data_IF_939579736864
#
_entry.id   IF_939579736864
#
_cell.length_a   1.000
_cell.length_b   1.000
_cell.length_c   1.000
_cell.angle_alpha   90.00
_cell.angle_beta   90.00
_cell.angle_gamma   90.00
#
_symmetry.space_group_name_H-M   'P 1'
#
loop_
_entity.id
_entity.type
_entity.pdbx_description
1 polymer ?
#
# COMPACT_ATOMS: atom_id res chain seq x y z
N UNK A 1 14.45 -3.15 51.86
CA UNK A 1 13.46 -3.33 50.72
C UNK A 1 12.83 -4.91 50.95
N UNK A 2 11.63 -5.07 50.97
CA UNK A 2 10.79 -6.53 51.01
C UNK A 2 10.96 -6.88 49.67
N UNK A 3 11.60 -8.21 49.55
CA UNK A 3 11.77 -8.47 48.51
C UNK A 3 10.35 -8.92 47.98
N UNK A 4 10.06 -9.12 46.44
CA UNK A 4 8.43 -9.04 45.35
C UNK A 4 8.57 -10.32 46.03
N UNK A 5 7.44 -11.34 46.43
CA UNK A 5 6.83 -12.59 46.79
C UNK A 5 6.19 -12.78 45.51
N UNK A 6 6.82 -13.20 44.47
CA UNK A 6 6.06 -13.75 43.34
C UNK A 6 4.69 -14.75 44.32
N UNK A 7 3.76 -14.25 43.76
CA UNK A 7 2.32 -15.13 43.95
C UNK A 7 2.48 -16.49 42.98
N UNK A 8 2.17 -17.41 44.04
CA UNK A 8 2.22 -18.44 43.06
C UNK A 8 1.21 -18.53 41.92
N UNK A 9 1.06 -18.84 40.92
CA UNK A 9 0.35 -19.15 39.99
C UNK A 9 -0.94 -20.24 40.40
N UNK A 10 -2.25 -19.50 40.06
CA UNK A 10 -3.17 -20.68 40.70
C UNK A 10 -4.21 -20.70 39.49
N UNK A 11 -4.15 -21.79 38.40
CA UNK A 11 -4.86 -22.30 37.09
C UNK A 11 -6.33 -21.78 37.71
N UNK A 12 -6.93 -22.10 38.57
CA UNK A 12 -8.50 -22.20 38.58
C UNK A 12 -8.80 -20.95 38.62
N UNK A 13 -8.14 -19.48 39.82
CA UNK A 13 -8.16 -18.39 39.81
C UNK A 13 -8.13 -17.60 38.27
N UNK A 14 -6.91 -18.27 37.89
CA UNK A 14 -6.56 -17.43 36.19
C UNK A 14 -7.63 -17.88 35.13
N UNK A 15 -8.36 -19.33 35.50
CA UNK A 15 -9.94 -19.19 34.56
C UNK A 15 -10.93 -18.65 34.61
N UNK A 16 -10.73 -18.73 36.11
CA UNK A 16 -12.42 -17.14 35.97
C UNK A 16 -11.73 -16.39 35.47
N UNK A 17 -11.13 -15.57 36.19
CA UNK A 17 -10.36 -14.36 35.56
C UNK A 17 -10.45 -14.33 34.43
N UNK A 18 -9.98 -15.25 33.63
CA UNK A 18 -10.56 -15.25 31.89
C UNK A 18 -11.77 -15.18 31.22
N UNK A 19 -12.50 -16.31 32.12
CA UNK A 19 -13.69 -15.99 32.17
C UNK A 19 -15.14 -14.89 32.28
N UNK A 20 -14.63 -14.32 33.34
CA UNK A 20 -14.74 -13.05 33.78
C UNK A 20 -14.58 -11.80 32.53
N UNK A 21 -13.27 -11.68 32.44
CA UNK A 21 -12.66 -10.18 31.36
C UNK A 21 -13.41 -11.05 30.04
N UNK A 22 -13.57 -12.12 29.70
CA UNK A 22 -14.45 -12.58 28.22
C UNK A 22 -15.88 -11.94 28.37
N UNK A 23 -16.54 -12.62 29.54
CA UNK A 23 -17.58 -11.90 29.59
C UNK A 23 -17.91 -10.32 29.49
N UNK A 24 -17.03 -9.43 30.47
CA UNK A 24 -16.83 -8.15 30.14
C UNK A 24 -16.75 -7.83 28.83
N UNK A 25 -16.08 -8.43 28.01
CA UNK A 25 -15.76 -8.31 26.69
C UNK A 25 -17.23 -8.24 25.80
N UNK A 26 -17.95 -9.44 26.03
CA UNK A 26 -19.08 -9.57 25.41
C UNK A 26 -20.42 -8.50 25.67
N UNK A 27 -20.20 -8.35 26.53
CA UNK A 27 -21.19 -7.37 27.31
C UNK A 27 -20.83 -5.71 26.82
N UNK A 28 -19.57 -5.50 26.63
CA UNK A 28 -19.03 -4.16 25.75
C UNK A 28 -19.90 -4.14 24.55
N UNK A 29 -19.45 -5.53 23.55
CA UNK A 29 -19.85 -5.47 22.14
C UNK A 29 -21.09 -5.47 22.28
N UNK A 30 -21.75 -5.98 22.38
CA UNK A 30 -23.25 -5.94 22.53
C UNK A 30 -23.70 -4.27 23.10
N UNK A 31 -23.24 -3.79 23.71
CA UNK A 31 -23.55 -2.42 24.44
C UNK A 31 -23.23 -1.61 22.90
N UNK A 32 -21.72 -1.88 22.76
CA UNK A 32 -21.34 -1.10 21.52
C UNK A 32 -21.99 -1.07 20.37
N UNK A 33 -22.38 -2.52 19.48
CA UNK A 33 -23.47 -2.50 18.64
C UNK A 33 -24.61 -1.69 18.97
N UNK A 34 -25.38 -2.02 19.65
CA UNK A 34 -26.51 -1.06 20.08
C UNK A 34 -26.08 0.64 20.11
N UNK A 35 -24.74 0.80 20.54
CA UNK A 35 -24.52 2.60 20.39
C UNK A 35 -24.46 3.50 19.18
N UNK A 36 -23.60 2.17 17.93
CA UNK A 36 -23.42 2.76 16.80
C UNK A 36 -24.05 3.35 16.19
N UNK A 37 -25.69 2.77 16.07
CA UNK A 37 -26.66 3.65 15.59
C UNK A 37 -27.26 4.91 15.58
N UNK A 38 -26.47 5.14 17.09
CA UNK A 38 -26.93 6.30 17.95
C UNK A 38 -25.89 7.30 17.32
N UNK A 39 -26.57 8.71 16.92
CA UNK A 39 -25.77 10.14 16.48
C UNK A 39 -24.65 9.80 15.81
N UNK A 40 -23.50 10.49 15.95
CA UNK A 40 -22.15 10.60 14.98
C UNK A 40 -21.10 9.43 15.11
N UNK A 41 -22.12 8.39 16.25
CA UNK A 41 -21.30 7.00 16.60
C UNK A 41 -21.15 6.17 15.27
N UNK A 42 -22.20 6.01 13.89
CA UNK A 42 -22.18 5.38 13.52
C UNK A 42 -20.76 5.73 12.12
N UNK A 43 -20.87 7.04 12.48
CA UNK A 43 -19.72 7.63 11.42
C UNK A 43 -17.98 7.18 11.92
N UNK A 44 -18.19 7.91 13.39
CA UNK A 44 -16.85 7.26 14.11
C UNK A 44 -16.65 5.54 13.66
N UNK A 45 -17.59 4.92 14.04
CA UNK A 45 -17.57 3.52 13.82
C UNK A 45 -16.69 3.38 12.23
N UNK A 46 -17.24 3.46 11.37
CA UNK A 46 -16.84 4.02 9.61
C UNK A 46 -15.45 3.94 9.51
N UNK A 47 -15.06 5.08 10.38
CA UNK A 47 -13.86 5.64 10.32
C UNK A 47 -12.91 5.03 11.15
N UNK A 48 -13.12 4.49 12.15
CA UNK A 48 -12.11 3.11 12.74
C UNK A 48 -12.16 1.86 11.54
N UNK A 49 -13.28 1.63 10.71
CA UNK A 49 -13.00 0.47 9.77
C UNK A 49 -12.01 1.02 9.00
N UNK A 50 -12.19 2.01 8.45
CA UNK A 50 -11.07 2.62 7.30
C UNK A 50 -9.82 2.68 7.62
N UNK A 51 -9.39 2.85 9.18
CA UNK A 51 -8.35 2.59 9.72
C UNK A 51 -7.45 1.56 9.56
N UNK A 52 -9.04 0.57 10.58
CA UNK A 52 -9.03 -1.46 10.62
C UNK A 52 -9.01 -1.80 9.63
N UNK A 53 -9.10 -2.12 8.41
CA UNK A 53 -10.18 -3.07 7.34
C UNK A 53 -10.00 -4.39 7.36
N UNK A 54 -8.34 -4.79 7.97
CA UNK A 54 -8.44 -6.27 8.44
C UNK A 54 -9.37 -7.14 9.81
N UNK A 55 -9.04 -6.10 10.17
CA UNK A 55 -9.64 -6.17 11.90
C UNK A 55 -11.43 -6.83 11.68
N UNK A 56 -11.64 -7.45 12.52
CA UNK A 56 -13.08 -8.22 12.57
C UNK A 56 -13.97 -6.87 13.22
N UNK A 57 -15.49 -7.04 12.94
CA UNK A 57 -16.46 -6.34 13.59
C UNK A 57 -16.08 -5.85 15.00
N UNK A 58 -16.11 -7.18 15.69
CA UNK A 58 -15.28 -6.86 17.00
C UNK A 58 -14.52 -6.22 17.40
N UNK A 59 -13.38 -6.78 16.45
CA UNK A 59 -12.29 -5.71 17.14
C UNK A 59 -12.20 -4.09 16.76
N UNK A 60 -12.90 -3.69 15.45
CA UNK A 60 -12.86 -2.95 15.35
C UNK A 60 -13.75 -1.71 16.24
N UNK A 61 -14.99 -2.65 17.20
CA UNK A 61 -15.61 -1.61 17.90
C UNK A 61 -14.98 -1.95 19.15
N UNK A 62 -14.28 -2.83 20.14
CA UNK A 62 -13.45 -2.96 20.71
C UNK A 62 -12.76 -1.94 20.71
N UNK A 63 -11.61 -1.69 19.51
CA UNK A 63 -10.51 -0.49 19.37
C UNK A 63 -11.76 1.17 19.24
N UNK A 64 -12.84 0.85 18.82
CA UNK A 64 -13.10 2.32 18.64
C UNK A 64 -13.36 2.83 20.45
N UNK A 65 -14.05 1.98 20.96
CA UNK A 65 -14.33 2.24 22.16
C UNK A 65 -13.52 2.59 23.22
N UNK A 66 -12.05 1.89 23.22
CA UNK A 66 -11.31 2.37 24.03
C UNK A 66 -10.50 3.30 23.84
N UNK A 67 -10.01 3.83 22.13
CA UNK A 67 -9.33 3.85 21.55
C UNK A 67 -9.54 5.08 20.24
N UNK A 68 -10.63 5.93 20.53
CA UNK A 68 -10.68 6.52 19.25
C UNK A 68 -10.62 7.01 18.17
N UNK A 69 -8.97 7.87 18.46
CA UNK A 69 -8.10 8.29 17.91
C UNK A 69 -7.00 7.65 17.49
N UNK A 70 -6.92 5.85 17.53
CA UNK A 70 -6.38 5.14 17.14
C UNK A 70 -6.32 5.07 15.76
N UNK A 71 -4.86 4.90 15.26
CA UNK A 71 -4.09 5.25 13.82
C UNK A 71 -3.25 4.01 13.45
N UNK A 72 -2.90 3.02 14.12
CA UNK A 72 -2.23 2.32 13.87
C UNK A 72 -2.08 1.08 14.76
N UNK A 73 -2.66 -0.19 15.22
CA UNK A 73 -2.88 -1.12 16.15
C UNK A 73 -1.87 -2.36 15.90
N UNK A 74 -0.69 -2.42 17.20
CA UNK A 74 0.18 -3.61 17.42
C UNK A 74 0.74 -3.97 18.52
N UNK A 75 0.30 -5.52 18.34
CA UNK A 75 1.18 -6.28 19.70
C UNK A 75 2.28 -5.93 19.97
N UNK A 76 2.79 -5.79 21.52
CA UNK A 76 4.01 -5.57 21.85
C UNK A 76 5.27 -6.00 21.20
N UNK A 77 4.90 -7.36 20.75
CA UNK A 77 6.22 -8.56 20.32
C UNK A 77 6.41 -7.49 18.63
N UNK A 78 4.94 -7.18 17.77
CA UNK A 78 5.07 -6.95 16.64
C UNK A 78 5.85 -5.53 16.88
N UNK A 79 5.47 -4.80 17.46
CA UNK A 79 5.83 -3.01 17.68
C UNK A 79 7.36 -3.50 17.85
N UNK A 80 8.16 -4.38 18.56
CA UNK A 80 9.43 -4.41 19.14
C UNK A 80 9.97 -5.05 17.49
N UNK A 81 9.34 -5.73 17.09
CA UNK A 81 10.13 -6.41 15.60
C UNK A 81 10.25 -5.05 14.63
N UNK A 82 9.13 -4.08 14.43
CA UNK A 82 9.25 -3.02 14.06
C UNK A 82 10.26 -1.62 14.73
N UNK A 83 11.14 -2.39 15.43
CA UNK A 83 12.54 -1.15 16.29
C UNK A 83 11.36 0.01 17.38
N UNK A 84 10.11 -0.12 17.69
CA UNK A 84 9.92 0.25 18.90
C UNK A 84 9.39 -0.61 19.62
N UNK A 85 8.63 0.61 20.89
CA UNK A 85 8.80 0.04 22.02
C UNK A 85 7.25 0.91 22.79
N UNK A 86 6.41 0.21 23.89
CA UNK A 86 5.55 0.94 23.60
C UNK A 86 6.15 1.53 25.23
N UNK A 87 5.54 2.78 25.40
CA UNK A 87 5.76 3.36 26.86
C UNK A 87 5.46 3.26 27.66
N UNK A 88 6.40 3.57 28.55
CA UNK A 88 5.99 2.72 30.24
C UNK A 88 4.71 3.92 30.75
N UNK A 89 3.99 2.59 31.13
CA UNK A 89 2.82 2.75 31.87
C UNK A 89 1.31 2.91 30.58
N UNK A 90 1.42 2.72 29.75
CA UNK A 90 0.76 3.12 28.79
C UNK A 90 -0.18 1.97 28.94
N UNK A 91 -1.77 1.66 28.80
CA UNK A 91 -2.64 1.04 28.89
C UNK A 91 -2.79 0.38 28.11
N UNK A 92 -3.18 -0.92 27.22
CA UNK A 92 -3.00 -1.30 26.33
C UNK A 92 -4.53 -1.64 26.05
N UNK A 93 -4.64 -1.53 24.54
CA UNK A 93 -6.12 -1.66 23.80
C UNK A 93 -6.72 -3.36 24.02
N UNK A 94 -7.77 -3.89 24.21
CA UNK A 94 -8.39 -5.09 24.58
C UNK A 94 -8.68 -5.25 23.13
N UNK A 95 -8.38 -6.28 22.71
CA UNK A 95 -8.79 -7.07 21.59
C UNK A 95 -8.74 -8.52 21.61
N UNK A 96 -10.11 -8.95 20.70
CA UNK A 96 -10.25 -10.63 20.53
C UNK A 96 -9.03 -11.30 19.40
N UNK A 97 -8.44 -12.26 19.95
CA UNK A 97 -7.60 -13.30 19.08
C UNK A 97 -7.70 -15.22 18.85
N UNK A 98 -7.51 -15.26 18.04
CA UNK A 98 -8.36 -16.93 18.00
C UNK A 98 -6.76 -17.37 18.45
N UNK A 99 -7.26 -18.54 19.15
CA UNK A 99 -6.44 -19.70 20.01
C UNK A 99 -6.87 -20.87 19.84
N UNK A 100 -6.49 -21.40 18.07
CA UNK A 100 -7.06 -22.71 18.17
C UNK A 100 -6.35 -23.68 19.17
N UNK A 101 -7.13 -24.68 19.35
CA UNK A 101 -6.75 -25.84 20.23
C UNK A 101 -7.18 -27.36 19.60
N UNK A 102 -6.93 -28.13 19.50
CA UNK A 102 -7.22 -29.39 19.33
C UNK A 102 -8.25 -30.24 20.66
N UNK A 103 -8.98 -30.49 20.38
CA UNK A 103 -9.81 -31.20 20.89
C UNK A 103 -10.38 -32.88 20.98
N UNK A 104 -9.75 -33.79 21.30
CA UNK A 104 -10.75 -35.34 21.37
C UNK A 104 -11.75 -35.17 21.84
N UNK A 105 -12.69 -35.65 20.78
CA UNK A 105 -14.21 -35.56 20.85
C UNK A 105 -14.52 -37.08 20.50
N UNK A 106 -15.22 -37.72 21.63
CA UNK A 106 -16.10 -39.22 21.16
C UNK A 106 -17.25 -38.36 20.03
N UNK A 107 -17.14 -39.14 19.08
CA UNK A 107 -18.25 -39.30 17.82
C UNK A 107 -18.83 -40.83 17.13
N UNK A 108 -20.12 -40.62 17.06
CA UNK A 108 -20.59 -41.91 16.29
C UNK A 108 -19.66 -41.94 15.50
N UNK A 109 -19.20 -43.34 14.58
CA UNK A 109 -18.45 -43.62 13.79
C UNK A 109 -19.26 -43.63 12.71
N UNK A 110 -19.06 -42.72 11.12
CA UNK A 110 -19.98 -43.05 10.43
C UNK A 110 -19.00 -43.75 8.96
N UNK A 111 -20.09 -44.59 8.14
CA UNK A 111 -19.72 -45.61 7.26
C UNK A 111 -19.11 -44.15 6.01
N UNK A 112 -18.72 -44.21 4.84
CA UNK A 112 -18.62 -43.94 4.05
C UNK A 112 -19.94 -43.07 3.15
N UNK A 113 -20.95 -43.61 3.75
CA UNK A 113 -22.24 -43.05 2.76
C UNK A 113 -22.42 -41.80 4.19
N UNK A 114 -22.51 -41.67 4.88
CA UNK A 114 -22.88 -41.26 6.56
C UNK A 114 -23.54 -41.66 7.45
N UNK A 115 -23.74 -43.22 7.49
CA UNK A 115 -24.26 -43.74 8.31
C UNK A 115 -23.49 -44.47 9.20
N UNK A 116 -24.41 -44.13 10.65
CA UNK A 116 -24.02 -44.71 11.64
C UNK A 116 -23.48 -46.07 11.79
N UNK A 117 -22.10 -46.36 11.80
CA UNK A 117 -21.49 -47.91 11.80
C UNK A 117 -21.78 -48.48 13.30
N UNK A 118 -22.48 -49.23 13.84
CA UNK A 118 -23.34 -50.12 15.03
C UNK A 118 -22.42 -51.07 15.13
N UNK A 119 -21.92 -51.52 16.52
CA UNK A 119 -21.40 -53.13 16.67
C UNK A 119 -21.96 -54.36 16.74
N UNK A 120 -21.66 -55.05 17.51
CA UNK A 120 -22.75 -56.62 16.94
C UNK A 120 -23.82 -56.98 18.05
N UNK A 121 -23.67 -55.67 18.75
CA UNK A 121 -24.32 -55.87 20.27
C UNK A 121 -25.93 -54.77 19.61
N UNK A 122 -25.66 -53.93 18.82
CA UNK A 122 -26.70 -53.04 17.80
C UNK A 122 -26.08 -51.26 18.60
N UNK A 123 -25.12 -51.48 19.36
CA UNK A 123 -24.77 -50.02 20.06
C UNK A 123 -23.93 -49.50 18.44
N UNK A 124 -24.19 -47.74 18.92
CA UNK A 124 -23.22 -47.05 17.85
C UNK A 124 -21.59 -47.15 18.42
N UNK A 125 -21.18 -47.35 17.00
CA UNK A 125 -19.55 -47.79 17.61
C UNK A 125 -18.95 -46.28 17.69
N UNK A 126 -17.94 -45.70 18.38
CA UNK A 126 -17.64 -44.45 18.91
C UNK A 126 -16.59 -44.63 18.26
N UNK A 127 -16.10 -43.51 18.00
CA UNK A 127 -14.20 -43.35 17.66
C UNK A 127 -14.27 -41.57 18.56
N UNK A 128 -13.13 -41.89 18.02
CA UNK A 128 -12.53 -40.76 19.05
C UNK A 128 -11.63 -39.57 18.04
N UNK A 129 -12.08 -38.26 17.26
CA UNK A 129 -11.62 -37.51 16.36
C UNK A 129 -10.90 -36.70 16.93
N UNK A 130 -10.15 -35.84 16.38
CA UNK A 130 -9.44 -35.08 16.66
C UNK A 130 -10.01 -33.58 16.00
N UNK A 131 -10.89 -32.81 16.49
CA UNK A 131 -11.25 -31.89 15.64
C UNK A 131 -10.28 -30.77 16.60
N UNK A 132 -10.38 -29.69 15.65
CA UNK A 132 -9.40 -28.64 15.77
C UNK A 132 -11.14 -27.22 16.32
N UNK A 133 -10.68 -26.94 17.42
CA UNK A 133 -11.24 -26.00 17.81
C UNK A 133 -10.73 -24.42 17.84
N UNK A 134 -11.28 -23.34 17.30
CA UNK A 134 -11.13 -21.96 17.30
C UNK A 134 -11.43 -21.32 18.73
N UNK A 135 -11.26 -21.26 19.52
CA UNK A 135 -11.48 -20.44 20.63
C UNK A 135 -10.59 -19.16 20.22
N UNK A 136 -11.28 -18.46 21.23
CA UNK A 136 -10.78 -16.81 21.75
C UNK A 136 -10.34 -16.18 22.58
N UNK A 137 -9.62 -15.31 22.65
CA UNK A 137 -8.83 -14.83 24.30
C UNK A 137 -9.13 -13.48 23.78
N UNK A 138 -8.86 -12.94 24.83
CA UNK A 138 -8.40 -11.40 25.24
C UNK A 138 -6.72 -11.26 25.18
N UNK A 139 -6.73 -10.42 24.07
CA UNK A 139 -5.08 -9.82 24.35
C UNK A 139 -5.32 -8.39 24.00
N UNK A 140 -3.60 -7.87 24.43
CA UNK A 140 -3.36 -6.22 24.03
C UNK A 140 -2.68 -6.19 22.65
N UNK A 141 -3.05 -5.40 22.54
CA UNK A 141 -2.74 -4.24 21.21
C UNK A 141 -2.47 -2.69 21.32
N UNK A 142 -1.73 -2.15 20.89
CA UNK A 142 -1.30 -0.60 21.18
C UNK A 142 -1.11 0.15 20.35
N UNK A 143 -1.48 1.33 20.38
CA UNK A 143 -2.18 2.14 19.24
C UNK A 143 -0.05 2.98 19.31
N UNK A 144 0.10 3.19 17.56
CA UNK A 144 1.52 4.08 17.67
C UNK A 144 1.44 5.48 17.97
N UNK A 145 0.59 5.76 18.75
CA UNK A 145 1.08 7.25 19.75
C UNK A 145 1.57 6.45 21.09
N UNK A 146 1.23 5.25 21.63
CA UNK A 146 1.40 4.99 22.70
C UNK A 146 2.95 4.30 22.54
N UNK A 147 3.56 4.20 21.51
CA UNK A 147 4.91 3.67 21.42
C UNK A 147 6.01 4.55 20.90
N UNK A 148 6.96 4.74 21.42
CA UNK A 148 8.62 5.51 21.22
C UNK A 148 9.26 5.09 19.71
N UNK A 149 10.11 5.32 19.59
CA UNK A 149 11.04 4.58 18.30
C UNK A 149 11.16 5.16 17.10
N UNK A 150 12.18 4.24 16.40
CA UNK A 150 12.36 5.08 14.61
C UNK A 150 10.79 5.32 14.43
N UNK A 151 10.56 6.25 13.14
CA UNK A 151 9.35 6.36 12.67
C UNK A 151 9.35 5.51 11.91
N UNK A 152 8.22 5.00 11.50
CA UNK A 152 7.74 3.97 10.52
C UNK A 152 8.20 4.42 9.13
N UNK A 153 8.58 3.57 8.26
CA UNK A 153 8.86 4.17 6.74
C UNK A 153 7.55 4.47 6.34
N UNK A 154 7.07 5.19 5.57
CA UNK A 154 6.10 5.64 4.96
C UNK A 154 5.64 4.51 3.99
N UNK A 155 4.98 3.87 4.28
CA UNK A 155 4.93 2.87 2.95
C UNK A 155 3.18 2.82 3.04
N UNK A 156 2.88 4.13 3.18
CA UNK A 156 1.17 4.65 2.75
C UNK A 156 1.40 4.23 1.21
N UNK A 157 0.15 3.58 0.76
CA UNK A 157 -0.50 4.28 -0.82
C UNK A 157 -0.74 5.96 -0.68
N UNK A 158 0.42 6.64 -1.06
CA UNK A 158 0.48 7.79 -0.82
C UNK A 158 -1.55 8.42 -0.43
N UNK A 159 -1.28 9.15 0.44
CA UNK A 159 -2.89 10.01 0.62
C UNK A 159 -2.92 10.20 -0.64
N UNK A 160 -3.90 10.67 -1.29
CA UNK A 160 -4.04 11.29 -2.81
C UNK A 160 -4.22 12.44 -2.26
N UNK A 161 -3.18 13.20 -2.59
CA UNK A 161 -2.08 14.63 -2.42
C UNK A 161 -3.08 15.28 -3.24
N UNK A 162 -4.88 15.20 -3.94
CA UNK A 162 -4.89 15.63 -4.79
C UNK A 162 -4.41 15.71 -6.03
N UNK A 163 -3.21 15.10 -6.51
CA UNK A 163 -2.82 14.76 -8.13
C UNK A 163 -3.74 14.32 -8.63
N UNK A 164 -3.72 14.77 -9.98
CA UNK A 164 -4.46 14.00 -11.22
C UNK A 164 -3.96 12.62 -11.44
N UNK A 165 -3.02 12.27 -11.45
CA UNK A 165 -2.58 10.91 -11.53
C UNK A 165 -2.35 10.03 -10.02
N UNK A 166 -2.49 10.25 -9.30
CA UNK A 166 -3.06 10.05 -8.13
C UNK A 166 -4.35 8.93 -8.05
N UNK A 167 -5.48 9.90 -8.90
CA UNK A 167 -6.84 9.41 -9.10
C UNK A 167 -7.01 8.73 -10.27
N UNK A 168 -6.44 8.72 -11.54
CA UNK A 168 -6.78 8.14 -12.62
C UNK A 168 -5.78 6.42 -12.29
N UNK A 169 -4.91 6.28 -11.14
CA UNK A 169 -4.17 4.97 -11.19
C UNK A 169 -5.35 4.69 -10.00
N UNK A 170 -5.62 5.07 -8.66
CA UNK A 170 -6.65 5.01 -8.79
C UNK A 170 -8.00 4.18 -9.00
N UNK A 171 -8.76 5.10 -9.82
CA UNK A 171 -10.08 4.84 -10.50
C UNK A 171 -9.34 3.26 -11.77
N UNK A 172 -8.35 3.70 -11.85
CA UNK A 172 -8.26 2.37 -13.07
C UNK A 172 -8.24 0.94 -12.00
N UNK A 173 -7.93 0.88 -10.67
CA UNK A 173 -7.04 -0.03 -9.71
C UNK A 173 -9.07 -0.64 -9.24
N UNK A 174 -9.80 0.33 -9.23
CA UNK A 174 -11.41 0.64 -8.96
C UNK A 174 -12.00 -0.71 -10.25
N UNK A 175 -11.49 0.12 -11.00
CA UNK A 175 -12.10 -0.45 -12.43
C UNK A 175 -11.77 -2.04 -12.52
N UNK A 176 -9.99 -2.53 -12.65
CA UNK A 176 -9.72 -3.77 -12.41
C UNK A 176 -10.24 -4.56 -10.95
N UNK A 177 -10.51 -3.76 -9.69
CA UNK A 177 -10.93 -4.58 -8.87
C UNK A 177 -12.22 -4.86 -8.82
N UNK A 178 -12.85 -4.12 -9.65
CA UNK A 178 -14.99 -4.49 -10.01
C UNK A 178 -14.78 -6.09 -10.54
N UNK A 179 -15.92 -6.07 -9.39
CA UNK A 179 -16.83 -8.15 -9.77
C UNK A 179 -17.20 -7.66 -11.44
N UNK A 180 -17.80 -6.61 -11.86
CA UNK A 180 -18.32 -6.26 -12.93
C UNK A 180 -17.79 -5.09 -14.19
N UNK A 181 -17.61 -5.36 -15.00
CA UNK A 181 -17.36 -3.90 -16.36
C UNK A 181 -17.93 -2.85 -15.60
N UNK A 182 -17.30 -1.37 -15.76
CA UNK A 182 -17.90 -0.15 -15.30
C UNK A 182 -17.41 0.58 -16.66
N UNK A 183 -18.35 1.33 -17.34
CA UNK A 183 -18.46 1.89 -18.33
C UNK A 183 -19.16 3.50 -18.46
N UNK A 184 -18.19 4.61 -18.55
CA UNK A 184 -18.89 6.09 -18.81
C UNK A 184 -19.86 6.07 -20.06
N UNK A 185 -21.22 6.59 -19.12
CA UNK A 185 -22.30 6.86 -20.37
C UNK A 185 -22.69 7.86 -19.79
N UNK A 186 -24.12 8.66 -21.20
CA UNK A 186 -24.56 10.09 -20.75
C UNK A 186 -25.80 9.82 -19.52
N UNK A 187 -26.03 9.90 -19.04
CA UNK A 187 -27.07 9.03 -18.11
C UNK A 187 -28.39 10.25 -17.95
N UNK A 188 -29.41 10.47 -18.24
CA UNK A 188 -30.17 11.58 -18.46
C UNK A 188 -30.59 11.80 -16.89
N UNK A 189 -30.57 13.30 -16.82
CA UNK A 189 -31.29 13.51 -15.34
C UNK A 189 -30.07 13.44 -14.43
N UNK A 190 -30.49 13.39 -13.11
CA UNK A 190 -29.29 13.69 -11.96
C UNK A 190 -28.68 12.60 -11.26
N UNK A 191 -28.93 11.25 -11.90
CA UNK A 191 -28.50 9.96 -11.93
C UNK A 191 -26.70 10.10 -12.08
N UNK A 192 -26.00 9.64 -11.15
CA UNK A 192 -24.35 9.76 -11.39
C UNK A 192 -24.08 8.62 -11.74
N UNK A 193 -24.71 7.48 -11.54
CA UNK A 193 -24.72 6.05 -12.05
C UNK A 193 -25.08 4.68 -11.46
N UNK A 194 -25.66 3.46 -11.92
CA UNK A 194 -25.98 2.68 -11.34
C UNK A 194 -25.19 1.18 -11.74
N UNK A 195 -25.27 0.09 -10.90
CA UNK A 195 -25.34 -1.17 -11.14
C UNK A 195 -26.75 -1.83 -12.02
N UNK A 196 -26.22 -2.30 -13.25
CA UNK A 196 -27.31 -2.83 -14.16
C UNK A 196 -27.41 -4.71 -13.91
N UNK A 197 -28.48 -4.84 -13.16
CA UNK A 197 -28.40 -6.31 -12.19
C UNK A 197 -28.55 -7.40 -13.51
N UNK A 198 -29.16 -7.31 -14.67
CA UNK A 198 -29.66 -8.22 -15.48
C UNK A 198 -27.93 -8.01 -16.97
N UNK A 199 -27.83 -7.24 -17.11
CA UNK A 199 -26.31 -6.74 -17.64
C UNK A 199 -25.20 -6.81 -17.33
N UNK A 200 -25.49 -7.01 -15.68
CA UNK A 200 -23.95 -7.38 -14.79
C UNK A 200 -22.63 -6.18 -15.21
N UNK A 201 -23.49 -4.81 -14.73
CA UNK A 201 -22.19 -3.86 -15.68
C UNK A 201 -22.89 -2.78 -14.47
N UNK A 202 -21.91 -1.99 -14.64
CA UNK A 202 -21.89 -0.49 -13.71
C UNK A 202 -21.65 0.40 -14.91
N UNK A 203 -22.46 1.47 -14.75
CA UNK A 203 -22.98 2.93 -15.85
C UNK A 203 -22.35 4.02 -14.48
N UNK A 204 -21.49 4.57 -14.99
CA UNK A 204 -20.96 6.60 -14.26
C UNK A 204 -21.41 7.42 -15.44
N UNK A 205 -21.27 8.41 -15.23
CA UNK A 205 -22.11 10.00 -15.94
C UNK A 205 -20.86 10.16 -16.27
N UNK A 206 -20.65 10.66 -17.51
CA UNK A 206 -20.25 11.58 -17.97
C UNK A 206 -19.33 12.54 -17.85
N UNK A 207 -18.30 13.19 -17.44
CA UNK A 207 -18.23 14.51 -17.60
C UNK A 207 -18.14 15.23 -16.20
N UNK A 208 -18.55 14.05 -14.91
CA UNK A 208 -18.20 14.13 -13.57
C UNK A 208 -16.87 14.32 -13.15
N UNK A 209 -16.24 15.24 -12.12
CA UNK A 209 -14.94 15.34 -11.17
C UNK A 209 -14.67 13.80 -11.42
N UNK A 210 -13.19 13.81 -10.65
CA UNK A 210 -11.91 12.31 -11.13
C UNK A 210 -12.86 11.49 -9.20
N UNK A 211 -13.15 12.98 -8.03
CA UNK A 211 -13.36 12.93 -6.78
C UNK A 211 -14.74 11.97 -6.76
N UNK A 212 -15.54 12.66 -7.76
CA UNK A 212 -17.08 12.21 -7.66
C UNK A 212 -17.42 11.02 -8.90
N UNK A 213 -16.16 10.49 -9.39
CA UNK A 213 -16.19 9.47 -10.27
C UNK A 213 -15.65 7.99 -9.16
N UNK A 214 -14.68 8.81 -8.67
CA UNK A 214 -14.82 7.46 -7.71
C UNK A 214 -15.69 7.25 -6.61
N UNK A 215 -16.31 8.06 -5.90
CA UNK A 215 -17.24 7.92 -4.79
C UNK A 215 -18.39 7.29 -5.69
N UNK A 216 -18.38 7.49 -6.54
CA UNK A 216 -19.72 6.82 -7.32
C UNK A 216 -19.40 5.75 -7.76
N UNK A 217 -18.31 5.26 -8.16
CA UNK A 217 -17.86 3.88 -8.82
C UNK A 217 -17.46 2.93 -7.31
N UNK A 218 -17.37 3.08 -6.26
CA UNK A 218 -17.23 2.46 -5.46
C UNK A 218 -18.65 2.08 -4.86
N UNK A 219 -19.85 3.21 -4.51
CA UNK A 219 -20.94 2.63 -4.38
C UNK A 219 -21.58 1.76 -5.23
N UNK A 220 -21.06 2.06 -6.39
CA UNK A 220 -22.04 0.89 -7.02
C UNK A 220 -20.88 -0.64 -7.47
N UNK A 221 -20.29 -0.51 -7.16
CA UNK A 221 -19.38 -1.63 -6.51
C UNK A 221 -19.54 -2.04 -5.38
N UNK A 222 -20.22 -1.51 -4.63
CA UNK A 222 -20.78 -2.16 -3.31
C UNK A 222 -22.07 -2.76 -3.91
N UNK A 223 -22.48 -2.36 -4.61
CA UNK A 223 -23.92 -2.83 -5.00
C UNK A 223 -24.30 -3.93 -6.10
N UNK A 224 -23.23 -4.06 -6.78
CA UNK A 224 -22.40 -4.93 -7.83
C UNK A 224 -21.96 -6.69 -6.58
N UNK A 225 -21.19 -6.03 -5.67
CA UNK A 225 -20.80 -7.01 -4.78
C UNK A 225 -21.85 -7.83 -3.71
N UNK A 226 -22.98 -6.82 -3.38
CA UNK A 226 -23.33 -7.46 -2.11
C UNK A 226 -25.03 -7.43 -2.71
N UNK A 227 -25.25 -6.59 -3.62
CA UNK A 227 -26.94 -6.44 -4.06
C UNK A 227 -27.05 -7.64 -5.32
N UNK A 228 -26.45 -8.47 -6.32
CA UNK A 228 -26.57 -8.75 -7.94
C UNK A 228 -27.26 -9.79 -7.68
N UNK A 229 -28.09 -10.32 -8.38
CA UNK A 229 -29.22 -11.23 -8.56
C UNK A 229 -28.49 -12.45 -7.53
N UNK A 230 -27.28 -13.43 -7.90
CA UNK A 230 -27.20 -14.73 -7.25
C UNK A 230 -26.72 -14.52 -5.13
N UNK A 231 -26.77 -13.21 -5.29
CA UNK A 231 -26.58 -12.77 -3.82
C UNK A 231 -28.03 -12.55 -3.08
N UNK A 232 -28.89 -11.78 -3.84
CA UNK A 232 -30.37 -11.86 -3.39
C UNK A 232 -31.58 -13.39 -3.64
N UNK A 233 -30.49 -14.21 -4.36
CA UNK A 233 -31.32 -15.92 -4.21
C UNK A 233 -30.74 -16.74 -3.63
N UNK A 234 -29.54 -16.63 -2.90
CA UNK A 234 -28.64 -17.21 -2.26
C UNK A 234 -29.06 -16.59 -0.54
N UNK A 235 -29.95 -16.01 -0.54
CA UNK A 235 -30.47 -15.29 1.13
C UNK A 235 -31.95 -15.66 1.25
N UNK A 236 -30.76 -16.50 2.58
CA UNK A 236 -32.07 -17.20 3.46
C UNK A 236 -33.06 -16.13 3.87
N UNK A 237 -33.78 -15.99 4.34
CA UNK A 237 -34.73 -14.71 4.79
C UNK A 237 -35.58 -13.88 3.60
N UNK A 238 -35.65 -14.01 2.54
CA UNK A 238 -36.48 -13.19 1.34
C UNK A 238 -35.40 -12.14 0.99
N UNK A 239 -36.42 -11.19 0.01
CA UNK A 239 -35.39 -10.04 -0.34
C UNK A 239 -35.55 -8.92 0.72
N UNK A 240 -33.92 -7.69 0.85
CA UNK A 240 -33.91 -6.99 1.61
C UNK A 240 -34.41 -6.15 0.76
N UNK A 241 -34.91 -4.68 1.85
CA UNK A 241 -35.49 -3.71 1.75
C UNK A 241 -34.52 -2.65 1.31
N UNK A 242 -34.83 -1.81 0.25
CA UNK A 242 -34.25 -1.08 -0.49
C UNK A 242 -33.02 0.07 0.46
N UNK A 243 -33.60 0.26 1.60
CA UNK A 243 -33.03 1.11 2.35
C UNK A 243 -32.09 0.52 3.02
N UNK A 244 -31.83 -0.88 3.28
CA UNK A 244 -30.58 -1.78 4.01
C UNK A 244 -29.83 -1.80 2.66
N UNK A 245 -30.22 -1.73 1.74
CA UNK A 245 -28.94 -1.67 0.27
C UNK A 245 -28.50 -0.73 0.43
N UNK A 246 -28.70 0.40 0.44
CA UNK A 246 -28.57 1.51 0.16
C UNK A 246 -27.54 2.25 1.67
N UNK A 247 -27.80 1.63 2.82
CA UNK A 247 -27.30 2.10 4.05
C UNK A 247 -25.81 1.37 4.14
N UNK A 248 -25.75 -0.40 3.57
CA UNK A 248 -24.83 -1.02 3.19
C UNK A 248 -23.84 -0.34 1.91
N UNK A 249 -24.28 0.02 0.85
CA UNK A 249 -23.85 0.17 -0.18
C UNK A 249 -22.81 1.75 0.42
N UNK A 250 -23.75 2.64 0.72
CA UNK A 250 -23.20 3.88 1.28
C UNK A 250 -22.39 3.93 2.25
N UNK A 251 -22.38 3.18 3.35
CA UNK A 251 -21.25 2.51 4.10
C UNK A 251 -20.02 2.09 3.66
N UNK A 252 -20.30 1.29 2.89
CA UNK A 252 -18.92 0.75 2.30
C UNK A 252 -18.28 1.91 1.47
N UNK A 253 -19.31 2.82 0.66
CA UNK A 253 -18.26 3.41 0.09
C UNK A 253 -18.03 4.81 0.75
N UNK A 254 -18.15 4.89 1.97
CA UNK A 254 -17.74 5.78 2.72
C UNK A 254 -16.57 5.59 3.28
N UNK A 255 -16.41 4.27 4.18
CA UNK A 255 -15.44 3.29 4.69
C UNK A 255 -14.27 3.48 3.74
N UNK A 256 -14.32 3.05 2.15
CA UNK A 256 -13.32 2.99 1.25
C UNK A 256 -12.75 4.15 0.71
N UNK A 257 -13.78 5.50 0.71
CA UNK A 257 -13.36 6.65 0.41
C UNK A 257 -12.66 7.68 1.64
N UNK A 258 -12.82 7.01 2.74
CA UNK A 258 -11.99 7.49 4.08
C UNK A 258 -10.75 6.68 4.37
N UNK A 259 -10.34 5.44 3.74
CA UNK A 259 -9.45 4.93 3.89
C UNK A 259 -8.65 4.98 2.77
N UNK A 260 -8.54 5.66 1.89
CA UNK A 260 -7.66 6.41 0.82
C UNK A 260 -7.70 7.63 0.64
N UNK A 261 -8.44 8.56 1.65
CA UNK A 261 -8.20 9.83 1.75
C UNK A 261 -9.07 10.80 1.26
N UNK A 262 -9.90 10.43 0.89
CA UNK A 262 -10.95 10.82 -0.46
C UNK A 262 -12.07 12.07 0.36
N UNK A 263 -12.20 12.84 0.15
CA UNK A 263 -12.88 14.20 1.15
C UNK A 263 -14.76 13.10 0.59
N UNK A 264 -15.18 12.85 2.42
CA UNK A 264 -16.41 12.32 2.68
C UNK A 264 -17.47 12.90 3.09
N UNK A 265 -16.99 14.48 3.09
CA UNK A 265 -18.08 15.45 3.50
C UNK A 265 -19.37 15.71 3.25
N UNK A 266 -19.74 15.31 2.31
CA UNK A 266 -20.89 14.69 1.49
C UNK A 266 -21.71 13.82 2.17
N UNK A 267 -21.03 12.77 2.44
CA UNK A 267 -21.71 11.86 2.99
C UNK A 267 -22.86 12.12 4.80
N UNK A 268 -24.02 11.83 4.73
CA UNK A 268 -24.33 11.87 5.93
C UNK A 268 -25.56 10.83 6.60
N UNK A 269 -25.00 10.35 7.16
CA UNK A 269 -25.52 9.13 7.98
C UNK A 269 -27.19 9.27 9.14
N UNK A 270 -27.42 10.77 9.04
CA UNK A 270 -28.68 10.49 10.14
C UNK A 270 -29.66 10.17 9.93
N UNK A 271 -29.89 9.35 8.45
CA UNK A 271 -31.17 8.80 8.85
C UNK A 271 -30.87 7.41 9.36
N UNK A 272 -29.77 7.12 9.33
CA UNK A 272 -29.12 5.26 9.93
C UNK A 272 -30.17 5.29 11.29
N UNK A 273 -29.94 6.07 12.61
CA UNK A 273 -30.90 5.87 13.62
C UNK A 273 -32.60 5.51 13.21
N UNK A 274 -33.25 5.99 12.04
CA UNK A 274 -34.50 5.55 11.67
C UNK A 274 -34.41 4.10 10.60
N UNK A 275 -33.59 3.86 10.62
CA UNK A 275 -33.11 2.48 9.59
C UNK A 275 -32.75 1.30 10.54
N UNK A 276 -32.27 1.84 11.61
CA UNK A 276 -32.09 0.73 12.94
C UNK A 276 -32.94 0.53 13.81
N UNK A 277 -34.35 1.26 13.40
CA UNK A 277 -35.46 0.99 14.86
C UNK A 277 -36.39 0.15 14.49
N UNK A 278 -36.49 -0.82 15.19
CA UNK A 278 -37.10 -2.07 15.11
C UNK A 278 -36.87 -3.51 14.35
N UNK A 279 -34.84 -3.29 14.10
CA UNK A 279 -33.85 -4.38 14.07
C UNK A 279 -33.50 -5.13 14.99
N UNK A 280 -33.97 -6.34 15.36
CA UNK A 280 -32.99 -7.19 16.23
C UNK A 280 -31.75 -7.09 16.09
N UNK A 281 -30.56 -7.21 17.46
CA UNK A 281 -29.60 -7.17 17.63
C UNK A 281 -28.70 -8.18 16.51
N UNK A 282 -29.35 -9.28 16.53
CA UNK A 282 -28.63 -9.91 15.32
C UNK A 282 -28.09 -9.56 13.88
N UNK A 283 -29.94 -8.70 13.46
CA UNK A 283 -29.67 -8.56 12.27
C UNK A 283 -28.80 -7.24 12.00
N UNK A 284 -28.82 -6.27 13.09
CA UNK A 284 -27.88 -4.60 13.19
C UNK A 284 -26.53 -5.83 12.94
N UNK A 285 -26.00 -6.73 13.74
CA UNK A 285 -24.69 -7.32 13.80
C UNK A 285 -24.08 -7.82 12.55
N UNK A 286 -25.29 -8.69 11.85
CA UNK A 286 -24.93 -9.02 10.62
C UNK A 286 -24.56 -8.04 9.59
N UNK A 287 -25.79 -7.08 8.85
CA UNK A 287 -25.47 -6.05 8.27
C UNK A 287 -24.14 -5.33 8.44
N UNK A 288 -23.38 -4.78 9.87
CA UNK A 288 -22.48 -4.11 9.99
C UNK A 288 -21.19 -5.51 9.86
N UNK A 289 -21.30 -6.56 9.78
CA UNK A 289 -20.55 -7.44 9.04
C UNK A 289 -20.21 -7.89 8.36
N UNK A 290 -21.45 -7.47 7.44
CA UNK A 290 -21.63 -7.32 5.64
C UNK A 290 -20.67 -5.78 5.13
N UNK A 291 -20.87 -4.78 5.94
CA UNK A 291 -20.45 -3.43 5.47
C UNK A 291 -18.81 -3.70 5.83
N UNK A 292 -18.80 -4.45 7.34
CA UNK A 292 -17.13 -4.74 7.39
C UNK A 292 -16.21 -5.72 5.99
N UNK A 293 -17.05 -6.76 5.65
CA UNK A 293 -16.51 -7.68 4.63
C UNK A 293 -16.21 -7.11 3.38
N UNK A 294 -17.53 -6.47 2.76
CA UNK A 294 -17.42 -5.65 1.40
C UNK A 294 -16.21 -4.55 1.33
N UNK A 295 -16.39 -3.54 2.34
CA UNK A 295 -15.05 -2.62 2.91
C UNK A 295 -13.64 -3.46 2.70
N UNK A 296 -13.80 -4.45 3.33
CA UNK A 296 -11.94 -5.11 3.72
C UNK A 296 -11.46 -5.68 2.31
N UNK A 297 -12.55 -6.24 2.14
CA UNK A 297 -12.21 -7.13 0.67
C UNK A 297 -12.12 -5.97 -0.74
N UNK A 298 -13.00 -5.16 -0.58
CA UNK A 298 -12.52 -4.12 -1.74
C UNK A 298 -11.67 -3.20 -1.63
N UNK A 299 -11.07 -3.12 -0.15
CA UNK A 299 -9.57 -2.26 -0.12
C UNK A 299 -8.61 -3.15 -0.57
N UNK A 300 -8.17 -4.48 0.12
CA UNK A 300 -7.18 -4.89 -0.43
C UNK A 300 -7.45 -5.81 -1.62
N UNK A 301 -8.27 -5.87 -2.52
CA UNK A 301 -8.74 -6.02 -4.05
C UNK A 301 -7.89 -4.51 -4.83
N UNK A 302 -8.22 -3.18 -4.16
CA UNK A 302 -7.82 -2.03 -5.00
C UNK A 302 -6.53 -1.85 -4.68
N UNK A 303 -6.10 -2.27 -3.20
CA UNK A 303 -4.56 -2.42 -2.66
C UNK A 303 -3.65 -3.04 -4.31
N UNK A 304 -4.04 -4.42 -3.90
CA UNK A 304 -3.33 -5.66 -4.81
C UNK A 304 -2.92 -5.16 -6.58
N UNK A 305 -4.39 -4.50 -6.88
CA UNK A 305 -4.47 -4.17 -8.25
C UNK A 305 -3.62 -2.64 -8.04
N UNK A 306 -3.75 -1.50 -8.05
CA UNK A 306 -3.27 -0.61 -7.44
C UNK A 306 -1.36 -0.97 -7.88
N UNK A 307 -0.75 -2.08 -6.93
CA UNK A 307 0.31 -2.23 -6.27
C UNK A 307 0.60 -2.78 -7.93
N UNK A 308 -0.07 -4.04 -8.72
CA UNK A 308 -0.01 -4.78 -10.36
C UNK A 308 0.20 -3.84 -11.14
N UNK A 309 -0.23 -2.44 -11.42
CA UNK A 309 -0.32 -1.18 -12.04
C UNK A 309 0.90 -0.67 -11.86
N UNK A 310 1.10 -0.11 -10.58
CA UNK A 310 2.46 0.21 -10.71
C UNK A 310 3.66 -0.43 -11.47
N UNK A 311 3.66 -2.15 -11.09
CA UNK A 311 4.55 -2.82 -11.38
C UNK A 311 4.69 -2.95 -12.77
N UNK A 312 3.30 -2.95 -13.44
CA UNK A 312 2.95 -3.00 -15.23
C UNK A 312 4.01 -1.63 -15.66
N UNK A 313 3.27 -0.39 -14.99
CA UNK A 313 3.75 0.70 -15.61
C UNK A 313 5.26 0.68 -15.31
N UNK A 314 6.06 0.29 -14.29
CA UNK A 314 7.48 0.06 -13.94
C UNK A 314 8.28 -1.30 -15.27
N UNK A 315 7.46 -2.07 -15.17
CA UNK A 315 7.67 -3.01 -16.54
C UNK A 315 8.06 -2.34 -18.07
N UNK A 316 6.79 -1.69 -18.12
CA UNK A 316 6.76 -1.18 -19.17
C UNK A 316 8.11 -0.28 -19.62
N UNK A 317 7.90 0.87 -18.64
CA UNK A 317 9.38 1.72 -18.74
C UNK A 317 10.41 1.38 -18.99
N UNK A 318 10.91 -0.38 -18.04
CA UNK A 318 12.12 -0.37 -18.23
C UNK A 318 12.51 -1.48 -19.61
N UNK A 319 10.91 -1.47 -20.80
CA UNK A 319 11.57 -2.39 -21.70
C UNK A 319 11.29 -0.77 -23.07
N UNK A 320 11.14 -0.28 -22.60
CA UNK A 320 10.70 0.86 -23.42
C UNK A 320 12.06 1.54 -23.96
N UNK A 321 13.56 1.32 -23.12
CA UNK A 321 15.00 1.73 -23.03
C UNK A 321 15.70 0.36 -23.60
N UNK A 322 16.51 0.77 -23.92
CA UNK A 322 17.76 -0.22 -24.06
C UNK A 322 19.11 0.38 -23.88
N UNK A 323 20.52 -0.38 -23.65
CA UNK A 323 21.86 0.69 -23.32
C UNK A 323 22.36 0.04 -24.05
N UNK A 324 23.43 1.15 -24.18
CA UNK A 324 24.92 0.67 -25.01
C UNK A 324 25.82 0.77 -24.50
N UNK A 325 27.26 0.08 -24.69
CA UNK A 325 28.62 0.32 -24.28
C UNK A 325 29.35 1.04 -25.56
N UNK A 326 30.23 2.06 -25.62
CA UNK A 326 30.92 2.53 -26.22
C UNK A 326 32.26 2.64 -25.06
N UNK A 327 33.62 2.24 -26.13
CA UNK A 327 34.64 2.96 -25.64
C UNK A 327 35.22 3.76 -26.07
N UNK A 328 34.82 4.53 -26.75
CA UNK A 328 34.86 5.90 -27.86
C UNK A 328 33.59 6.49 -28.05
N UNK A 329 33.39 7.74 -27.40
CA UNK A 329 32.08 8.47 -27.55
C UNK A 329 31.61 9.07 -29.20
N UNK A 330 32.64 9.43 -29.44
CA UNK A 330 32.75 10.02 -30.73
C UNK A 330 32.48 9.58 -32.06
N UNK A 331 33.07 8.29 -31.74
CA UNK A 331 32.96 7.47 -32.92
C UNK A 331 32.75 5.95 -32.33
N UNK A 332 31.23 5.59 -32.04
CA UNK A 332 30.86 3.75 -31.38
C UNK A 332 31.62 3.41 -31.85
N UNK A 333 32.09 3.13 -33.29
CA UNK A 333 32.62 1.52 -33.98
C UNK A 333 34.14 1.98 -34.00
N UNK A 334 34.57 2.83 -33.29
CA UNK A 334 35.87 2.98 -32.78
C UNK A 334 36.03 2.13 -31.37
N UNK A 335 36.64 0.94 -31.47
CA UNK A 335 37.05 -0.33 -30.07
C UNK A 335 35.74 -1.09 -30.09
N UNK A 336 35.58 -1.25 -28.58
CA UNK A 336 35.09 -1.70 -28.12
C UNK A 336 33.12 -1.70 -27.94
N UNK A 337 32.33 -2.20 -29.07
CA UNK A 337 30.52 -2.01 -28.91
C UNK A 337 29.91 -2.47 -28.68
N UNK A 338 28.89 -2.44 -27.42
CA UNK A 338 27.45 -3.52 -27.25
C UNK A 338 26.67 -2.83 -26.98
N UNK A 339 25.22 -3.48 -27.92
CA UNK A 339 23.98 -3.06 -27.62
C UNK A 339 22.89 -4.08 -27.16
N UNK A 340 21.66 -3.46 -27.48
CA UNK A 340 20.99 -4.34 -26.47
C UNK A 340 20.86 -4.59 -25.11
N UNK A 341 21.43 -3.93 -24.22
CA UNK A 341 21.98 -4.14 -22.84
C UNK A 341 20.56 -3.69 -22.01
N UNK A 342 20.63 -4.36 -21.10
CA UNK A 342 20.01 -4.04 -19.36
C UNK A 342 21.03 -2.86 -18.76
N UNK A 343 20.48 -1.56 -18.40
CA UNK A 343 21.42 -1.58 -17.54
C UNK A 343 22.59 -1.84 -16.58
N UNK A 344 22.02 -3.05 -16.00
CA UNK A 344 23.34 -3.38 -15.33
C UNK A 344 23.88 -4.15 -15.66
N UNK A 345 23.93 -4.81 -16.88
CA UNK A 345 24.68 -5.58 -17.76
C UNK A 345 25.77 -4.35 -18.77
N UNK A 346 25.19 -2.95 -18.86
CA UNK A 346 25.96 -1.88 -19.09
C UNK A 346 27.15 -1.87 -18.26
N UNK A 347 26.54 -0.94 -17.39
CA UNK A 347 27.39 -1.33 -16.09
C UNK A 347 28.58 -2.09 -15.94
N UNK A 348 27.92 -3.31 -16.10
CA UNK A 348 29.77 -4.27 -15.67
C UNK A 348 30.32 -4.54 -16.98
N UNK A 349 29.54 -4.56 -18.63
CA UNK A 349 30.35 -4.12 -19.53
C UNK A 349 31.48 -2.82 -19.37
N UNK A 350 30.83 -1.93 -18.72
CA UNK A 350 31.15 -0.46 -19.23
C UNK A 350 32.93 -0.70 -18.00
N UNK A 351 32.48 -1.46 -16.70
CA UNK A 351 33.63 -1.22 -15.39
C UNK A 351 34.62 -2.64 -16.35
N UNK A 352 34.20 -3.27 -17.05
CA UNK A 352 35.09 -4.47 -17.52
C UNK A 352 36.06 -3.53 -18.81
N UNK A 353 36.12 -2.68 -19.22
CA UNK A 353 36.84 -2.07 -20.14
C UNK A 353 37.85 -1.48 -19.67
N UNK A 354 38.90 -2.04 -20.18
CA UNK A 354 40.42 -1.38 -19.22
C UNK A 354 41.04 -0.53 -19.69
N UNK A 355 41.44 0.47 -19.16
CA UNK A 355 41.45 2.05 -19.22
C UNK A 355 42.76 1.94 -20.45
N UNK A 356 43.67 1.05 -20.55
CA UNK A 356 44.83 0.89 -20.61
C UNK A 356 44.14 1.09 -22.38
N UNK A 357 43.20 0.19 -23.11
CA UNK A 357 42.83 0.25 -24.57
C UNK A 357 41.71 1.53 -24.94
N UNK A 358 42.24 2.53 -24.10
CA UNK A 358 40.52 3.57 -24.44
C UNK A 358 41.21 4.52 -25.81
N UNK A 359 41.03 4.15 -27.17
CA UNK A 359 40.40 4.39 -27.84
C UNK A 359 39.92 6.11 -28.20
N UNK A 360 39.10 6.44 -27.15
CA UNK A 360 38.31 7.61 -26.63
C UNK A 360 37.48 7.88 -25.26
N UNK A 361 36.33 8.36 -25.29
CA UNK A 361 35.63 8.58 -23.85
C UNK A 361 35.14 7.58 -23.83
N UNK A 362 35.10 6.08 -22.56
CA UNK A 362 33.86 5.45 -22.79
C UNK A 362 32.68 6.42 -22.22
N UNK A 363 31.67 5.38 -22.59
CA UNK A 363 29.97 6.53 -22.13
C UNK A 363 29.26 4.50 -22.21
N UNK A 364 28.15 4.62 -21.29
CA UNK A 364 27.26 4.11 -20.94
C UNK A 364 25.87 5.04 -21.81
N UNK A 365 25.64 4.84 -23.13
CA UNK A 365 24.37 5.34 -23.63
C UNK A 365 22.83 4.00 -23.64
N UNK A 366 22.01 5.02 -24.57
CA UNK A 366 20.84 4.32 -24.41
C UNK A 366 19.85 4.89 -25.79
N UNK A 367 19.03 3.66 -25.98
CA UNK A 367 17.80 4.06 -26.77
C UNK A 367 16.70 4.37 -26.38
N UNK A 368 15.77 4.92 -26.70
CA UNK A 368 14.08 4.83 -26.35
C UNK A 368 13.68 4.23 -27.45
N UNK A 369 12.67 2.96 -27.41
CA UNK A 369 11.71 2.73 -28.28
C UNK A 369 10.54 3.81 -28.61
N UNK A 370 10.53 4.77 -28.75
CA UNK A 370 9.37 5.91 -28.74
C UNK A 370 9.28 5.76 -29.92
N UNK A 371 8.27 5.87 -30.79
CA UNK A 371 8.24 5.84 -32.54
C UNK A 371 7.48 7.39 -32.19
N UNK A 372 7.32 7.95 -31.41
CA UNK A 372 7.54 9.65 -31.40
C UNK A 372 8.64 10.30 -31.88
N UNK A 373 10.10 9.70 -30.65
CA UNK A 373 10.90 10.49 -30.33
C UNK A 373 12.03 10.15 -31.51
N UNK A 374 12.44 11.03 -32.44
CA UNK A 374 13.71 10.69 -33.16
C UNK A 374 14.54 9.59 -32.99
N UNK A 375 14.43 7.85 -33.12
CA UNK A 375 15.40 7.17 -32.56
C UNK A 375 16.79 7.63 -33.27
N UNK A 376 17.49 8.12 -31.70
CA UNK A 376 19.03 8.35 -31.59
C UNK A 376 19.82 7.95 -30.49
N UNK A 377 20.92 7.41 -31.01
CA UNK A 377 21.58 7.35 -29.34
C UNK A 377 22.28 7.91 -28.64
N UNK A 378 22.11 8.36 -27.45
CA UNK A 378 22.19 9.25 -26.32
C UNK A 378 22.86 8.61 -25.12
N UNK A 379 24.27 9.75 -24.92
CA UNK A 379 24.71 9.15 -23.68
C UNK A 379 24.20 9.54 -22.59
N UNK A 380 24.14 8.67 -21.84
CA UNK A 380 23.96 8.40 -20.49
C UNK A 380 24.66 8.90 -19.34
N UNK A 381 26.24 8.35 -19.48
CA UNK A 381 26.89 8.93 -18.90
C UNK A 381 28.27 8.31 -19.87
N UNK A 382 28.78 9.67 -19.61
CA UNK A 382 30.29 9.99 -20.97
C UNK A 382 31.47 10.28 -19.25
N UNK A 383 32.53 9.21 -19.81
CA UNK A 383 33.68 8.83 -19.04
C UNK A 383 32.54 8.89 -17.17
N UNK A 384 33.17 9.23 -16.10
CA UNK A 384 32.35 9.13 -14.97
C UNK A 384 31.80 10.31 -14.34
N UNK A 385 30.70 10.13 -15.18
CA UNK A 385 29.71 11.56 -15.22
C UNK A 385 28.69 11.07 -15.46
N UNK A 386 27.16 11.55 -14.79
CA UNK A 386 25.99 11.58 -15.59
C UNK A 386 26.03 12.30 -16.44
N UNK A 387 25.18 12.56 -17.67
CA UNK A 387 25.13 13.52 -18.88
C UNK A 387 23.42 13.93 -18.66
N UNK A 388 22.80 14.14 -17.84
CA UNK A 388 21.16 14.12 -18.16
C UNK A 388 21.04 16.11 -18.25
N UNK A 389 22.19 16.53 -17.88
CA UNK A 389 22.08 18.43 -18.21
C UNK A 389 22.16 18.28 -19.58
N UNK A 390 23.14 18.15 -20.45
CA UNK A 390 23.25 17.86 -21.95
C UNK A 390 22.03 17.32 -22.52
N UNK A 391 21.47 16.38 -22.30
CA UNK A 391 20.36 15.46 -22.71
C UNK A 391 19.37 17.04 -22.34
N UNK A 392 19.18 17.35 -21.31
CA UNK A 392 17.96 18.45 -21.41
C UNK A 392 18.23 19.59 -21.75
N UNK A 393 19.29 20.28 -22.12
CA UNK A 393 19.65 21.03 -22.83
C UNK A 393 19.09 20.66 -24.36
N UNK A 394 19.72 19.88 -24.89
CA UNK A 394 19.26 19.38 -26.59
C UNK A 394 17.97 18.78 -26.36
N UNK A 395 17.60 17.94 -25.30
CA UNK A 395 16.06 17.77 -25.71
C UNK A 395 15.66 17.74 -23.94
N UNK A 396 14.53 18.50 -24.31
CA UNK A 396 14.26 18.64 -22.41
C UNK A 396 13.14 17.61 -22.74
N UNK A 397 12.65 16.94 -23.77
CA UNK A 397 11.23 16.07 -23.60
C UNK A 397 11.77 14.96 -23.54
N UNK A 398 13.25 14.45 -23.89
CA UNK A 398 13.67 13.26 -24.01
C UNK A 398 14.20 12.87 -22.52
N UNK A 399 14.57 14.24 -22.12
CA UNK A 399 15.36 13.90 -20.53
C UNK A 399 14.25 13.96 -19.43
N UNK A 400 12.90 14.65 -20.00
CA UNK A 400 11.70 14.67 -18.93
C UNK A 400 11.04 12.91 -19.11
N UNK A 401 11.33 12.35 -20.24
CA UNK A 401 10.97 10.71 -20.55
C UNK A 401 10.81 9.98 -19.44
N UNK A 402 10.06 9.17 -18.75
CA UNK A 402 9.97 8.46 -17.57
C UNK A 402 11.14 7.68 -17.63
N UNK A 403 11.36 6.88 -18.92
CA UNK A 403 12.54 5.65 -19.04
C UNK A 403 14.13 6.08 -18.62
N UNK A 404 14.20 7.47 -19.38
CA UNK A 404 15.48 8.22 -19.02
C UNK A 404 15.89 8.58 -17.37
N UNK A 405 14.70 9.33 -16.77
CA UNK A 405 14.44 9.69 -16.00
C UNK A 405 14.85 8.36 -14.78
N UNK A 406 14.10 7.56 -14.51
CA UNK A 406 14.16 5.91 -14.07
C UNK A 406 15.69 5.40 -14.01
N UNK A 407 16.29 5.37 -15.61
CA UNK A 407 17.61 4.57 -15.70
C UNK A 407 18.52 5.90 -15.41
N UNK A 408 18.61 7.05 -15.08
CA UNK A 408 19.29 8.42 -14.62
C UNK A 408 19.30 8.46 -13.21
N UNK A 409 18.27 7.54 -12.05
CA UNK A 409 18.24 7.29 -10.95
C UNK A 409 19.02 5.99 -10.29
N UNK A 410 18.62 4.98 -11.30
CA UNK A 410 18.84 3.40 -11.25
C UNK A 410 20.73 3.44 -11.53
N UNK A 411 20.89 3.99 -12.68
CA UNK A 411 22.39 4.09 -12.49
C UNK A 411 22.89 4.83 -11.58
N UNK A 412 22.49 5.94 -10.52
CA UNK A 412 23.46 6.70 -9.32
C UNK A 412 23.22 5.39 -8.61
N UNK A 413 22.58 4.11 -8.58
CA UNK A 413 22.62 3.33 -7.32
C UNK A 413 23.45 2.27 -7.68
N UNK A 414 24.00 2.02 -8.98
CA UNK A 414 24.52 0.53 -9.64
C UNK A 414 26.05 1.53 -9.82
N UNK A 415 26.00 2.55 -9.96
CA UNK A 415 27.68 3.38 -10.22
C UNK A 415 27.74 4.12 -8.88
N UNK A 416 27.75 4.36 -7.87
CA UNK A 416 27.99 5.40 -6.52
C UNK A 416 29.16 6.37 -6.57
N UNK A 417 29.94 5.48 -7.35
CA UNK A 417 31.24 6.20 -8.39
C UNK A 417 31.18 7.25 -9.10
N UNK A 418 30.14 7.78 -9.89
CA UNK A 418 30.11 8.59 -10.22
C UNK A 418 30.18 9.94 -9.91
N UNK A 419 30.95 10.75 -10.44
CA UNK A 419 31.27 13.00 -10.31
C UNK A 419 30.20 13.32 -10.28
N UNK A 420 29.94 14.16 -9.18
CA UNK A 420 29.07 14.84 -9.88
C UNK A 420 29.73 16.34 -9.92
N UNK A 421 28.85 17.02 -10.97
CA UNK A 421 29.65 18.48 -11.52
C UNK A 421 30.29 19.56 -10.87
N UNK A 422 29.75 19.75 -9.12
CA UNK A 422 30.44 20.52 -7.99
C UNK A 422 31.78 20.18 -7.66
N UNK A 423 32.41 18.87 -8.43
CA UNK A 423 33.92 18.28 -8.04
C UNK A 423 34.75 19.28 -8.98
N UNK A 424 34.24 19.54 -10.72
CA UNK A 424 35.14 19.81 -11.55
C UNK A 424 35.04 21.39 -11.80
N UNK A 425 34.44 22.11 -10.92
CA UNK A 425 34.73 23.99 -11.52
C UNK A 425 35.97 23.81 -9.97
N UNK A 426 35.55 23.00 -9.00
CA UNK A 426 37.04 23.36 -8.09
C UNK A 426 38.13 23.09 -8.21
N UNK A 427 38.84 21.77 -8.70
CA UNK A 427 39.62 21.59 -9.46
C UNK A 427 40.36 22.27 -10.88
N UNK A 428 39.11 22.94 -11.55
CA UNK A 428 39.78 23.38 -12.64
C UNK A 428 39.92 24.84 -12.72
N UNK A 429 39.30 25.23 -11.30
CA UNK A 429 39.72 26.85 -10.81
C UNK A 429 41.05 27.10 -10.69
N UNK A 430 41.18 25.21 -9.45
CA UNK A 430 42.68 25.39 -8.52
C UNK A 430 43.57 25.19 -9.66
N UNK A 431 43.46 24.51 -10.60
CA UNK A 431 44.84 24.72 -12.09
C UNK A 431 44.46 25.80 -12.64
N UNK A 432 43.66 26.64 -12.93
CA UNK A 432 43.94 28.12 -13.09
C UNK A 432 43.89 29.45 -11.96
N UNK A 433 44.23 29.08 -10.34
CA UNK A 433 44.83 29.64 -10.13
C UNK A 433 46.09 29.59 -10.07
N UNK A 434 46.98 28.20 -9.91
CA UNK A 434 48.03 28.06 -9.94
C UNK A 434 49.00 28.21 -11.11
N UNK A 435 48.01 28.17 -12.05
CA UNK A 435 48.91 28.77 -13.81
C UNK A 435 49.17 30.00 -13.48
N UNK A 436 48.45 30.97 -12.92
CA UNK A 436 48.24 31.92 -12.58
C UNK A 436 49.17 32.64 -11.88
N UNK A 437 49.27 31.93 -10.18
CA UNK A 437 49.80 32.46 -9.55
C UNK A 437 51.77 32.20 -9.85
N UNK A 438 51.86 30.78 -10.44
CA UNK A 438 53.36 30.64 -11.07
C UNK A 438 53.64 31.54 -12.33
N UNK A 439 52.66 31.85 -12.85
CA UNK A 439 53.46 33.09 -14.04
C UNK A 439 53.72 34.27 -12.92
N UNK A 440 53.20 34.36 -11.97
CA UNK A 440 53.44 36.00 -11.12
C UNK A 440 54.65 35.89 -11.12
N UNK A 441 55.39 34.88 -10.17
CA UNK A 441 56.39 34.40 -9.54
C UNK A 441 57.64 34.52 -10.80
N UNK A 442 57.19 33.59 -11.62
CA UNK A 442 58.69 33.72 -12.66
C UNK A 442 59.07 35.57 -13.41
N UNK A 443 57.56 36.31 -13.21
CA UNK A 443 58.11 37.52 -13.95
C UNK A 443 58.32 38.70 -13.06
N UNK A 444 58.28 37.62 -11.38
CA UNK A 444 59.14 38.59 -10.41
C UNK A 444 60.53 38.29 -10.46
N UNK A 445 60.62 36.87 -10.51
CA UNK A 445 62.09 36.37 -10.80
C UNK A 445 62.93 36.76 -11.63
N UNK A 446 62.12 36.99 -12.69
CA UNK A 446 62.83 37.63 -14.21
C UNK A 446 63.13 39.13 -13.99
N UNK A 447 62.15 39.88 -13.40
CA UNK A 447 62.82 41.40 -13.45
C UNK A 447 63.55 41.73 -11.85
N UNK A 448 63.46 40.52 -10.88
CA UNK A 448 65.08 40.64 -10.11
C UNK A 448 65.87 40.35 -10.35
N UNK A 449 66.16 39.46 -11.55
CA UNK A 449 67.39 39.06 -12.51
C UNK A 449 68.28 39.88 -13.46
N UNK A 450 67.06 41.28 -13.64
CA UNK A 450 67.69 42.43 -14.45
C UNK A 450 67.62 43.22 -13.94
N UNK A 451 67.47 43.11 -12.86
CA UNK A 451 67.89 44.36 -11.57
C UNK A 451 68.89 44.29 -10.82
N UNK A 452 69.54 43.29 -10.91
CA UNK A 452 70.78 42.66 -10.13
C UNK A 452 72.21 42.63 -11.42
N UNK A 453 71.64 43.07 -12.74
CA UNK A 453 73.04 42.77 -13.89
C UNK A 453 72.85 44.24 -14.35
N UNK A 454 72.37 45.18 -14.26
CA UNK A 454 72.02 46.81 -13.85
C UNK A 454 72.65 47.47 -12.75
N UNK A 455 73.57 46.69 -11.61
CA UNK A 455 74.57 47.98 -10.94
C UNK A 455 75.79 47.45 -10.95
#
# INVERSE_FOLDING_TARGET
MPMNKKVPYDPKKAAEDRKKEMKDITDKLEKGVAEIFQSDSYKKFLDTMAKFPRYSLNNNILIMMQKPDATLCQSYTGWKQMGRYVKKGEKGIRILAPTPYKLEREQEKTDEKGRIVFDKDGEPVKEKVEVNITAFKPVSTFDLSQTEGEPLPSVGVGELTGSVEGYARLFDAIMEASPVPIRFEDINGSTKGYFHTEENRIAIQQGMSEVQNVKTAIHEVAHAKLHNMTAQKEREGGAQSRSSKEVEAESVAYTVCQHYGIDTSEYSFAYVAGWSKGKEMPELKESLNTIREASSELITAIDEKAQELMKRQEQSITNDISFYVAECREFHSMGEFHENLTLAQAVDIYRQIPPERMHGVKTIGFVVKDDSLIANEYDLVVGNRLNMQEIKDILPELAAHPSVQKAADDIKELMPELKDKKAIESVTEKLKREKTADRSKEKKTRNKKQKEETR
#
